data_IF_597575283135
#
_entry.id   IF_597575283135
#
_cell.length_a   1.000
_cell.length_b   1.000
_cell.length_c   1.000
_cell.angle_alpha   90.00
_cell.angle_beta   90.00
_cell.angle_gamma   90.00
#
_symmetry.space_group_name_H-M   'P 1'
#
loop_
_entity.id
_entity.type
_entity.pdbx_description
1 polymer ?
#
# COMPACT_ATOMS: atom_id res chain seq x y z
N UNK A 1 9.22 -7.76 -16.14
CA UNK A 1 8.85 -7.59 -14.87
C UNK A 1 8.34 -6.25 -14.39
N UNK A 2 7.04 -6.48 -14.01
CA UNK A 2 6.37 -4.99 -13.62
C UNK A 2 6.45 -5.14 -12.00
N UNK A 3 6.39 -3.53 -11.48
CA UNK A 3 6.35 -3.49 -10.05
C UNK A 3 5.56 -2.28 -9.71
N UNK A 4 5.08 -2.55 -9.04
CA UNK A 4 3.83 -1.05 -8.51
C UNK A 4 4.85 -0.36 -7.55
N UNK A 5 4.88 0.96 -7.55
CA UNK A 5 6.08 1.64 -7.25
C UNK A 5 4.85 2.81 -6.30
N UNK A 6 4.86 2.77 -4.89
CA UNK A 6 4.03 4.18 -4.01
C UNK A 6 4.80 4.70 -3.25
N UNK A 7 4.48 6.16 -3.79
CA UNK A 7 4.84 7.10 -2.82
C UNK A 7 3.97 7.47 -1.64
N UNK A 8 3.99 8.47 -0.79
CA UNK A 8 3.16 8.90 0.22
C UNK A 8 1.70 8.48 0.69
N UNK A 9 1.64 7.95 1.76
CA UNK A 9 0.09 7.42 2.19
C UNK A 9 -0.78 8.43 3.39
N UNK A 10 0.03 8.95 3.67
CA UNK A 10 -0.11 9.52 4.92
C UNK A 10 -1.28 8.81 5.71
N UNK A 11 -1.20 7.33 5.71
CA UNK A 11 -2.64 6.93 6.63
C UNK A 11 -3.74 6.59 5.97
N UNK A 12 -3.56 7.19 4.73
CA UNK A 12 -4.86 7.06 3.78
C UNK A 12 -5.01 5.37 2.85
N UNK A 13 -5.66 4.46 4.39
CA UNK A 13 -6.23 3.43 4.48
C UNK A 13 -6.77 3.29 2.85
N UNK A 14 -7.92 4.08 2.51
CA UNK A 14 -8.75 3.77 1.22
C UNK A 14 -8.23 3.91 -0.05
N UNK A 15 -7.04 5.02 -0.75
CA UNK A 15 -6.72 5.13 -1.35
C UNK A 15 -5.48 4.08 -1.67
N UNK A 16 -4.75 3.40 -0.23
CA UNK A 16 -3.83 2.25 -0.29
C UNK A 16 -4.71 1.37 -0.85
N UNK A 17 -5.25 0.83 -0.34
CA UNK A 17 -6.34 0.04 -0.71
C UNK A 17 -6.67 -0.40 -2.18
N UNK A 18 -7.36 1.13 -2.82
CA UNK A 18 -7.67 0.73 -4.10
C UNK A 18 -6.63 0.48 -5.23
N UNK A 19 -5.29 1.45 -4.96
CA UNK A 19 -4.30 1.06 -5.61
C UNK A 19 -3.78 -0.32 -5.78
N UNK A 20 -3.75 -0.93 -4.85
CA UNK A 20 -3.37 -2.27 -4.53
C UNK A 20 -3.90 -3.41 -5.03
N UNK A 21 -5.08 -2.95 -5.06
CA UNK A 21 -6.20 -3.84 -6.04
C UNK A 21 -6.29 -3.62 -6.94
N UNK A 22 -5.99 -2.51 -7.83
CA UNK A 22 -5.62 -2.05 -8.88
C UNK A 22 -4.40 -2.83 -9.41
N UNK A 23 -3.33 -2.86 -8.62
CA UNK A 23 -2.04 -3.63 -9.51
C UNK A 23 -2.01 -5.35 -9.12
N UNK A 24 -2.83 -5.66 -8.23
CA UNK A 24 -3.09 -7.05 -8.21
C UNK A 24 -4.11 -7.61 -9.14
N UNK A 25 -5.30 -6.54 -9.58
CA UNK A 25 -5.86 -7.12 -10.92
C UNK A 25 -4.77 -6.85 -12.32
N UNK A 26 -3.83 -6.54 -12.72
CA UNK A 26 -3.32 -5.98 -13.38
C UNK A 26 -1.81 -7.48 -13.44
N UNK A 27 -2.49 -8.31 -12.32
CA UNK A 27 -0.91 -9.35 -11.86
C UNK A 27 0.19 -8.64 -11.71
N UNK A 28 0.17 -7.70 -10.95
CA UNK A 28 1.61 -6.95 -10.40
C UNK A 28 1.44 -7.21 -8.93
N UNK A 29 2.69 -8.29 -8.48
CA UNK A 29 2.67 -8.88 -7.45
C UNK A 29 3.96 -8.47 -7.10
N UNK A 30 4.72 -7.34 -7.38
CA UNK A 30 5.96 -7.06 -6.82
C UNK A 30 5.96 -5.50 -6.55
N UNK A 31 5.88 -4.86 -5.01
CA UNK A 31 5.42 -3.69 -4.62
C UNK A 31 6.66 -3.02 -4.25
N UNK A 32 6.93 -1.77 -4.28
CA UNK A 32 8.32 -0.57 -3.99
C UNK A 32 6.97 0.22 -3.03
N UNK A 33 7.46 0.36 -1.82
CA UNK A 33 7.05 1.43 -0.98
C UNK A 33 8.12 2.21 -0.35
N UNK A 34 7.78 4.06 -0.82
CA UNK A 34 8.87 5.02 -0.67
C UNK A 34 9.04 5.56 0.92
N UNK A 35 7.90 5.40 1.39
CA UNK A 35 7.55 5.72 2.83
C UNK A 35 5.79 6.81 3.27
N UNK A 36 6.35 7.87 3.88
CA UNK A 36 5.29 8.42 4.60
C UNK A 36 3.85 7.95 4.69
N UNK A 37 3.91 6.84 5.78
CA UNK A 37 2.75 5.68 5.90
C UNK A 37 1.56 6.30 6.82
N UNK A 38 2.28 7.10 8.00
CA UNK A 38 1.63 7.78 9.11
C UNK A 38 1.42 9.05 8.88
N UNK A 39 0.41 9.52 8.65
CA UNK A 39 0.30 11.34 8.80
C UNK A 39 -1.52 11.58 8.89
N UNK A 40 -1.78 12.60 8.06
CA UNK A 40 -2.93 13.20 8.04
C UNK A 40 -4.28 12.47 8.39
N UNK A 41 -4.79 10.75 7.87
CA UNK A 41 -5.51 10.44 7.70
C UNK A 41 -6.02 9.79 9.15
N UNK A 42 -6.97 9.14 9.44
CA UNK A 42 -7.58 8.58 11.12
C UNK A 42 -7.14 7.05 10.99
N UNK A 43 -7.14 6.52 11.84
CA UNK A 43 -6.26 4.59 11.92
C UNK A 43 -5.30 4.84 11.15
N UNK A 44 -4.05 4.94 11.80
CA UNK A 44 -2.87 4.74 10.88
C UNK A 44 -2.82 3.24 11.03
N UNK A 45 -2.98 2.65 12.52
CA UNK A 45 -2.69 1.25 12.61
C UNK A 45 -3.35 0.13 11.76
N UNK A 46 -4.60 0.55 10.83
CA UNK A 46 -5.17 0.18 9.64
C UNK A 46 -4.62 0.13 8.23
N UNK A 47 -3.64 1.20 8.19
CA UNK A 47 -3.43 1.66 7.31
C UNK A 47 -2.04 0.76 7.29
N UNK A 48 -1.18 0.48 8.44
CA UNK A 48 0.44 0.00 8.56
C UNK A 48 -0.52 -1.89 8.67
N UNK A 49 -1.05 -2.17 9.30
CA UNK A 49 -1.54 -3.80 9.22
C UNK A 49 -1.80 -4.23 7.44
N UNK A 50 -2.21 -3.89 6.21
CA UNK A 50 -2.36 -3.63 5.14
C UNK A 50 -0.47 -3.66 4.64
N UNK A 51 -0.27 -2.52 4.79
CA UNK A 51 1.28 -3.04 4.59
C UNK A 51 2.20 -4.37 4.83
N UNK A 52 2.02 -4.52 6.40
CA UNK A 52 2.82 -5.64 6.92
C UNK A 52 1.94 -7.13 6.07
N UNK A 53 0.79 -7.16 5.83
CA UNK A 53 -0.12 -8.52 5.20
C UNK A 53 0.53 -8.16 3.89
N UNK A 54 0.56 -6.91 3.17
CA UNK A 54 1.47 -6.78 2.16
C UNK A 54 2.86 -7.72 2.00
N UNK A 55 3.84 -7.29 2.98
CA UNK A 55 4.75 -7.73 3.11
C UNK A 55 5.18 -9.53 3.28
N UNK A 56 3.85 -10.24 4.09
CA UNK A 56 4.13 -10.78 3.97
C UNK A 56 3.69 -12.08 3.18
N UNK A 57 2.83 -11.28 2.13
CA UNK A 57 1.94 -12.12 1.25
C UNK A 57 2.64 -12.33 -0.43
N UNK A 58 3.69 -10.53 -0.36
CA UNK A 58 4.27 -10.72 -1.83
C UNK A 58 5.83 -10.21 -1.27
#
# INVERSE_FOLDING_TARGET
MNIAILSDIHSNYTALNTCIEHALHRGIIHFIFLGDYVSDCPYPQKTMNLLYELQDNY
#
